data_IF_184680268886
#
_entry.id   IF_184680268886
#
_cell.length_a   1.000
_cell.length_b   1.000
_cell.length_c   1.000
_cell.angle_alpha   90.00
_cell.angle_beta   90.00
_cell.angle_gamma   90.00
#
_symmetry.space_group_name_H-M   'P 1'
#
loop_
_entity.id
_entity.type
_entity.pdbx_description
1 polymer ?
#
# COMPACT_ATOMS: atom_id res chain seq x y z
N UNK A 1 -24.09 67.88 -10.50
CA UNK A 1 -24.49 66.64 -11.36
C UNK A 1 -22.86 65.95 -10.69
N UNK A 2 -23.42 64.82 -9.97
CA UNK A 2 -22.17 63.58 -10.42
C UNK A 2 -20.83 63.51 -9.98
N UNK A 3 -20.09 63.01 -8.81
CA UNK A 3 -19.77 61.81 -8.00
C UNK A 3 -18.91 62.40 -6.80
N UNK A 4 -19.64 62.50 -5.82
CA UNK A 4 -18.35 61.95 -4.69
C UNK A 4 -19.72 60.74 -4.02
N UNK A 5 -18.39 59.62 -3.18
CA UNK A 5 -18.82 58.36 -2.40
C UNK A 5 -18.15 57.30 -4.12
N UNK A 6 -16.93 56.43 -3.88
CA UNK A 6 -17.37 55.69 -2.51
C UNK A 6 -15.34 55.60 -2.35
N UNK A 7 -15.11 56.46 -0.92
CA UNK A 7 -13.77 55.99 -0.70
C UNK A 7 -13.86 54.85 0.66
N UNK A 8 -13.10 54.01 0.95
CA UNK A 8 -13.37 53.35 2.15
C UNK A 8 -13.94 51.73 1.95
N UNK A 9 -13.29 50.67 1.29
CA UNK A 9 -13.44 49.25 1.62
C UNK A 9 -12.22 49.01 0.83
N UNK A 10 -11.04 49.55 1.24
CA UNK A 10 -9.40 48.83 0.90
C UNK A 10 -9.21 48.33 1.95
N UNK A 11 -8.86 47.11 2.45
CA UNK A 11 -8.31 46.29 3.27
C UNK A 11 -8.85 45.82 4.34
N UNK A 12 -9.88 44.98 3.82
CA UNK A 12 -10.48 43.90 5.05
C UNK A 12 -10.84 42.59 3.95
N UNK A 13 -10.18 41.99 3.59
CA UNK A 13 -10.89 40.25 3.30
C UNK A 13 -9.80 39.16 2.33
N UNK A 14 -8.20 39.45 2.48
CA UNK A 14 -7.41 38.58 1.94
C UNK A 14 -6.26 38.26 3.12
N UNK A 15 -6.49 37.62 3.89
CA UNK A 15 -5.94 36.56 5.49
C UNK A 15 -6.00 35.69 4.85
N UNK A 16 -5.27 35.33 3.74
CA UNK A 16 -5.24 33.82 3.45
C UNK A 16 -4.62 32.97 4.52
N UNK A 17 -5.22 32.51 5.38
CA UNK A 17 -4.22 31.85 6.15
C UNK A 17 -3.56 30.85 5.80
N UNK A 18 -2.81 30.60 5.02
CA UNK A 18 -1.87 29.64 4.75
C UNK A 18 -1.95 28.50 6.14
N UNK A 19 -2.77 27.82 6.20
CA UNK A 19 -2.76 26.48 7.15
C UNK A 19 -1.55 25.46 6.11
N UNK A 20 -1.00 25.73 7.17
CA UNK A 20 -0.14 24.34 6.79
C UNK A 20 -0.17 23.16 7.34
N UNK A 21 -1.15 22.24 6.68
CA UNK A 21 -1.70 21.34 6.75
C UNK A 21 -0.07 20.41 6.56
N UNK A 22 0.70 20.24 7.23
CA UNK A 22 2.10 19.95 7.46
C UNK A 22 1.28 18.38 8.26
N UNK A 23 0.33 17.52 7.66
CA UNK A 23 -0.17 16.31 7.83
C UNK A 23 0.47 15.54 6.38
N UNK A 24 1.56 15.21 6.00
CA UNK A 24 1.57 14.03 5.18
C UNK A 24 1.49 12.90 6.17
N UNK A 25 0.01 12.62 6.18
CA UNK A 25 -0.26 11.18 6.08
C UNK A 25 0.89 10.36 5.14
N UNK A 26 1.85 9.43 5.84
CA UNK A 26 2.65 9.06 5.15
C UNK A 26 1.59 7.37 4.65
N UNK A 27 0.45 8.07 3.96
CA UNK A 27 -0.15 7.14 3.47
C UNK A 27 0.12 6.55 2.06
N UNK A 28 0.49 4.90 2.55
CA UNK A 28 0.96 3.74 1.42
C UNK A 28 0.73 3.89 0.49
N UNK A 29 1.87 4.06 -0.30
CA UNK A 29 1.08 3.60 -1.93
C UNK A 29 0.28 2.21 -2.23
N UNK A 30 -0.31 2.45 -3.30
CA UNK A 30 -1.71 1.75 -3.64
C UNK A 30 -0.61 0.15 -4.07
N UNK A 31 0.42 0.61 -3.80
CA UNK A 31 0.99 -0.58 -4.02
C UNK A 31 1.78 -1.16 -2.81
N UNK A 32 1.87 -2.05 -2.25
CA UNK A 32 2.18 -2.61 -1.08
C UNK A 32 3.49 -3.31 -1.12
N UNK A 33 4.34 -3.01 0.45
CA UNK A 33 5.80 -3.01 0.14
C UNK A 33 5.85 -4.78 -0.34
N UNK A 34 7.18 -4.88 -1.04
CA UNK A 34 7.39 -6.24 -1.26
C UNK A 34 8.12 -6.96 -0.53
N UNK A 35 7.94 -8.33 -0.27
CA UNK A 35 7.89 -9.05 0.93
C UNK A 35 8.99 -10.18 0.00
N UNK A 36 9.92 -10.58 0.71
CA UNK A 36 10.57 -11.93 0.05
C UNK A 36 11.00 -12.36 1.69
N UNK A 37 10.17 -13.56 1.50
CA UNK A 37 10.78 -15.06 2.59
C UNK A 37 11.86 -15.60 1.59
N UNK A 38 13.00 -15.62 2.59
CA UNK A 38 13.48 -16.48 1.83
C UNK A 38 14.49 -17.93 2.61
N UNK A 39 14.61 -19.05 2.88
CA UNK A 39 15.45 -20.12 3.46
C UNK A 39 16.49 -20.96 2.41
N UNK A 40 16.96 -21.50 2.79
CA UNK A 40 18.21 -22.46 1.71
C UNK A 40 17.63 -23.32 1.37
N UNK A 41 16.29 -23.63 1.40
CA UNK A 41 15.33 -24.98 0.30
C UNK A 41 14.12 -23.56 -0.18
N UNK A 42 13.69 -22.50 0.15
CA UNK A 42 12.31 -22.73 -0.28
C UNK A 42 12.72 -20.74 -0.06
N UNK A 43 11.40 -20.27 -0.99
CA UNK A 43 11.47 -18.46 -1.42
C UNK A 43 10.05 -18.52 -1.51
N UNK A 44 9.67 -17.41 -0.79
CA UNK A 44 8.35 -16.92 -1.26
C UNK A 44 8.50 -15.62 -1.41
N UNK A 45 7.59 -15.40 -2.20
CA UNK A 45 7.14 -13.58 -2.59
C UNK A 45 5.60 -13.14 -2.10
N UNK A 46 5.84 -11.99 -1.89
CA UNK A 46 4.66 -11.29 -1.86
C UNK A 46 4.45 -10.08 -1.52
N UNK A 47 3.40 -9.52 -1.23
CA UNK A 47 3.14 -8.04 -1.15
C UNK A 47 2.70 -7.78 0.57
N UNK A 48 3.07 -7.18 1.46
CA UNK A 48 2.74 -6.67 3.02
C UNK A 48 1.88 -5.40 2.49
N UNK A 49 0.62 -4.93 3.40
CA UNK A 49 -0.15 -3.61 3.30
C UNK A 49 -0.59 -3.57 4.49
N UNK A 50 -0.33 -2.57 4.78
CA UNK A 50 -0.44 -2.00 5.67
C UNK A 50 -2.07 -0.97 6.35
N UNK A 51 -2.69 -1.35 7.46
CA UNK A 51 -3.88 -0.07 7.82
C UNK A 51 -3.36 1.27 7.91
N UNK A 52 -3.92 2.22 7.73
CA UNK A 52 -3.67 3.80 8.11
C UNK A 52 -2.96 4.30 9.24
N UNK A 53 -3.74 2.95 10.08
CA UNK A 53 -3.58 3.05 11.87
C UNK A 53 -2.75 2.10 12.43
N UNK A 54 -1.30 1.49 12.75
CA UNK A 54 -1.62 0.26 13.35
C UNK A 54 -1.06 0.55 15.00
N UNK A 55 -1.42 -0.47 15.65
CA UNK A 55 -1.24 -0.16 17.16
C UNK A 55 -0.60 -1.75 17.79
N UNK A 56 -0.68 -1.51 19.12
CA UNK A 56 0.32 -3.09 19.72
C UNK A 56 -0.88 -4.31 19.68
N UNK A 57 -2.57 -4.01 18.96
CA UNK A 57 -3.47 -4.95 19.09
C UNK A 57 -3.67 -5.51 17.54
N UNK A 58 -2.51 -5.78 16.93
CA UNK A 58 -2.36 -5.62 15.42
C UNK A 58 -2.71 -7.11 15.04
N UNK A 59 -3.68 -7.31 13.90
CA UNK A 59 -3.53 -8.27 13.51
C UNK A 59 -3.15 -8.51 11.72
N UNK A 60 -2.55 -10.23 11.89
CA UNK A 60 -1.96 -10.69 10.87
C UNK A 60 -2.99 -10.85 10.41
N UNK A 61 -3.22 -10.71 8.65
CA UNK A 61 -4.07 -11.61 7.49
C UNK A 61 -2.84 -11.83 6.59
N UNK A 62 -2.97 -13.18 6.48
CA UNK A 62 -2.31 -14.22 5.07
C UNK A 62 -3.37 -14.42 4.34
N UNK A 63 -3.41 -14.03 3.13
CA UNK A 63 -4.10 -14.31 2.10
C UNK A 63 -3.07 -14.88 1.04
N UNK A 64 -4.03 -16.13 0.56
CA UNK A 64 -3.16 -16.96 -0.51
C UNK A 64 -4.36 -17.22 -1.49
N UNK A 65 -3.61 -17.19 -2.94
CA UNK A 65 -4.52 -17.45 -4.23
C UNK A 65 -4.71 -19.08 -3.87
N UNK A 66 -6.05 -19.44 -4.62
CA UNK A 66 -6.35 -20.51 -5.28
C UNK A 66 -4.97 -20.92 -6.34
N UNK A 67 -6.05 -22.00 -7.07
CA UNK A 67 -5.20 -22.36 -8.35
C UNK A 67 -5.50 -21.91 -9.44
N UNK A 68 -4.22 -21.47 -10.39
CA UNK A 68 -4.34 -20.48 -11.01
C UNK A 68 -4.09 -21.12 -12.39
N UNK A 69 -4.71 -22.32 -13.62
CA UNK A 69 -4.60 -23.25 -14.50
C UNK A 69 -4.92 -22.02 -15.95
N UNK A 70 -4.44 -22.20 -16.87
CA UNK A 70 -4.77 -22.02 -18.36
C UNK A 70 -6.04 -21.64 -18.10
N UNK A 71 -6.69 -20.46 -18.54
CA UNK A 71 -5.90 -19.22 -19.39
C UNK A 71 -5.26 -18.13 -18.03
N UNK A 72 -5.72 -18.23 -16.74
CA UNK A 72 -5.50 -17.87 -15.73
C UNK A 72 -3.87 -17.52 -15.00
N UNK A 73 -3.15 -18.25 -16.21
CA UNK A 73 -1.34 -18.62 -14.92
C UNK A 73 -1.51 -16.89 -15.04
N UNK A 74 -0.47 -16.85 -13.64
CA UNK A 74 -0.36 -15.67 -12.91
C UNK A 74 -0.99 -14.83 -12.09
N UNK A 75 -1.47 -15.67 -11.29
CA UNK A 75 -2.35 -14.51 -9.96
C UNK A 75 -2.34 -13.80 -9.20
N UNK A 76 -3.00 -12.65 -8.98
CA UNK A 76 -2.95 -11.44 -8.85
C UNK A 76 -4.01 -10.96 -7.96
N UNK A 77 -4.96 -11.85 -7.82
CA UNK A 77 -6.25 -10.85 -6.73
C UNK A 77 -5.89 -11.23 -5.30
N UNK A 78 -5.16 -12.45 -4.99
CA UNK A 78 -4.67 -12.21 -3.82
C UNK A 78 -3.98 -11.01 -3.32
N UNK A 79 -3.21 -10.34 -3.54
CA UNK A 79 -2.30 -9.48 -3.60
C UNK A 79 -3.66 -7.59 -3.44
N UNK A 80 -4.53 -7.36 -4.45
CA UNK A 80 -5.53 -6.91 -4.84
C UNK A 80 -6.66 -7.11 -3.33
N UNK A 81 -6.96 -8.29 -2.89
CA UNK A 81 -7.45 -8.78 -1.67
C UNK A 81 -7.15 -8.13 -0.33
N UNK A 82 -5.37 -8.52 -0.48
CA UNK A 82 -4.69 -8.27 0.53
C UNK A 82 -4.76 -6.45 1.02
N UNK A 83 -4.77 -6.12 -0.09
CA UNK A 83 -4.72 -4.29 0.03
C UNK A 83 -6.12 -3.73 0.29
N UNK A 84 -7.19 -4.19 -0.11
CA UNK A 84 -8.62 -4.26 0.74
C UNK A 84 -8.54 -4.05 1.75
N UNK A 85 -7.80 -5.44 1.93
CA UNK A 85 -8.58 -5.53 3.74
C UNK A 85 -7.38 -4.80 4.50
N UNK A 86 -6.75 -4.07 4.17
CA UNK A 86 -5.59 -3.92 4.74
C UNK A 86 -6.32 -2.08 5.02
N UNK A 87 -6.93 -1.86 3.76
CA UNK A 87 -7.89 -0.34 3.46
C UNK A 87 -8.71 -0.07 4.15
N UNK A 88 -9.63 -1.55 4.35
CA UNK A 88 -11.20 -1.10 5.19
C UNK A 88 -11.02 -1.43 6.46
N UNK A 89 -9.79 -2.03 7.30
CA UNK A 89 -10.47 -2.60 8.58
C UNK A 89 -8.50 -1.72 9.20
N UNK A 90 -8.99 -1.67 10.52
CA UNK A 90 -7.78 -0.87 11.45
C UNK A 90 -6.91 -1.57 12.30
N UNK A 91 -6.12 -1.01 12.59
CA UNK A 91 -4.99 -2.22 12.97
C UNK A 91 -4.54 -3.50 12.27
N UNK A 92 -4.40 -3.70 10.75
CA UNK A 92 -4.23 -5.04 10.42
C UNK A 92 -3.00 -4.86 9.37
N UNK A 93 -2.19 -5.48 9.21
CA UNK A 93 -1.06 -5.98 8.58
C UNK A 93 -2.09 -7.44 7.32
N UNK A 94 -1.79 -7.06 5.83
CA UNK A 94 -2.21 -8.17 5.64
C UNK A 94 -1.37 -8.15 4.51
N UNK A 95 -1.21 -9.31 4.80
CA UNK A 95 0.19 -9.97 3.25
C UNK A 95 -0.77 -10.98 2.25
N UNK A 96 -0.46 -10.55 0.94
CA UNK A 96 -0.95 -11.60 -0.17
C UNK A 96 0.56 -12.35 -0.33
N UNK A 97 0.56 -13.53 -0.23
CA UNK A 97 1.72 -14.45 -0.81
C UNK A 97 1.44 -15.24 -1.87
N UNK A 98 2.39 -15.25 -2.69
CA UNK A 98 2.16 -16.20 -3.67
C UNK A 98 2.79 -17.54 -3.65
N UNK A 99 1.90 -18.44 -3.81
CA UNK A 99 2.11 -19.57 -3.43
C UNK A 99 3.42 -20.52 -4.85
N UNK A 100 4.21 -21.57 -3.55
CA UNK A 100 5.51 -22.05 -4.49
C UNK A 100 5.19 -22.56 -5.68
N UNK A 101 5.53 -22.53 -7.03
CA UNK A 101 5.67 -22.52 -7.79
C UNK A 101 4.86 -22.03 -9.37
N UNK A 102 4.27 -20.72 -8.33
CA UNK A 102 3.83 -19.49 -9.33
C UNK A 102 4.68 -18.32 -9.49
N UNK A 103 4.31 -18.19 -10.94
CA UNK A 103 4.69 -16.54 -10.98
C UNK A 103 3.74 -15.39 -11.00
N UNK A 104 3.61 -14.44 -10.73
CA UNK A 104 2.95 -12.95 -10.68
C UNK A 104 3.18 -12.53 -11.99
N UNK A 105 2.02 -11.89 -12.53
CA UNK A 105 1.83 -10.67 -13.72
C UNK A 105 3.24 -10.17 -13.97
N UNK A 106 4.08 -9.73 -13.16
CA UNK A 106 5.08 -9.02 -13.00
C UNK A 106 6.66 -9.51 -13.08
N UNK A 107 6.64 -11.08 -13.41
CA UNK A 107 7.54 -11.97 -13.41
C UNK A 107 8.15 -12.54 -11.94
N UNK A 108 7.37 -11.86 -10.84
CA UNK A 108 8.04 -12.21 -9.63
C UNK A 108 7.32 -13.96 -9.18
N UNK A 109 8.41 -14.84 -8.46
CA UNK A 109 8.34 -15.71 -8.13
C UNK A 109 8.64 -16.72 -6.80
N UNK A 110 7.51 -17.56 -6.78
CA UNK A 110 7.76 -18.13 -5.22
C UNK A 110 8.79 -19.85 -5.89
N UNK A 111 9.56 -19.60 -5.36
CA UNK A 111 10.45 -21.48 -5.43
C UNK A 111 11.43 -21.67 -4.64
N UNK A 112 12.29 -22.72 -4.53
CA UNK A 112 13.62 -23.07 -3.87
C UNK A 112 14.58 -21.81 -4.47
N UNK A 113 15.00 -21.38 -3.21
CA UNK A 113 15.60 -20.25 -3.57
C UNK A 113 16.51 -20.21 -4.08
N UNK A 114 17.74 -19.39 -5.09
CA UNK A 114 18.67 -18.71 -5.44
C UNK A 114 19.39 -18.05 -3.85
N UNK A 115 20.47 -18.19 -4.13
CA UNK A 115 21.15 -17.42 -3.25
C UNK A 115 20.80 -16.56 -2.22
N UNK A 116 20.64 -16.14 -0.98
CA UNK A 116 19.64 -15.48 0.22
C UNK A 116 20.37 -13.78 0.08
N UNK A 117 19.37 -13.22 -0.96
CA UNK A 117 19.73 -12.09 -0.82
C UNK A 117 19.01 -10.79 0.54
N UNK A 118 19.61 -10.84 1.38
CA UNK A 118 19.37 -9.52 2.32
C UNK A 118 19.01 -8.24 2.15
N UNK A 119 18.54 -7.51 1.35
CA UNK A 119 18.58 -6.06 1.17
C UNK A 119 18.42 -5.68 2.91
N UNK A 120 19.71 -5.17 3.44
CA UNK A 120 18.88 -4.60 4.77
C UNK A 120 19.03 -3.14 4.18
N UNK A 121 17.87 -2.38 4.32
CA UNK A 121 17.51 -1.18 4.34
C UNK A 121 18.62 -0.39 5.73
#
# INVERSE_FOLDING_TARGET
>A
MRNRLVLIFLAFCILFVQADVSGQASGSSAQGEPLQIQSKSFGLFGYAFSSTSINSELNLVVVLHGDAPPPYENPSYHYRFAAKVAAENKNVLAVGLLRPGYTDPTGNHSDKSGPLVIRKR
#
